data_IF_526270315490
#
_entry.id   IF_526270315490
#
_cell.length_a   1.000
_cell.length_b   1.000
_cell.length_c   1.000
_cell.angle_alpha   90.00
_cell.angle_beta   90.00
_cell.angle_gamma   90.00
#
_symmetry.space_group_name_H-M   'P 1'
#
loop_
_entity.id
_entity.type
_entity.pdbx_description
1 polymer ?
#
# COMPACT_ATOMS: atom_id res chain seq x y z
N UNK A 1 -6.68 -12.00 -27.54
CA UNK A 1 -5.48 -12.32 -26.57
C UNK A 1 -5.27 -11.24 -25.98
N UNK A 2 -5.49 -10.39 -25.32
CA UNK A 2 -5.78 -8.99 -24.24
C UNK A 2 -4.24 -9.15 -23.48
N UNK A 3 -3.36 -8.42 -24.53
CA UNK A 3 -2.16 -8.32 -23.42
C UNK A 3 -2.44 -7.57 -22.19
N UNK A 4 -1.78 -8.95 -21.12
CA UNK A 4 -2.01 -7.95 -19.80
C UNK A 4 -1.08 -7.31 -19.53
N UNK A 5 -0.80 -5.49 -19.60
CA UNK A 5 0.02 -4.90 -19.49
C UNK A 5 0.38 -4.96 -18.32
N UNK A 6 1.28 -5.81 -17.93
CA UNK A 6 2.36 -6.13 -16.82
C UNK A 6 3.44 -5.00 -16.92
N UNK A 7 3.57 -4.06 -16.11
CA UNK A 7 4.53 -3.09 -15.58
C UNK A 7 5.58 -3.63 -15.28
N UNK A 8 6.68 -3.31 -16.59
CA UNK A 8 8.44 -4.53 -16.54
C UNK A 8 8.73 -4.57 -14.98
N UNK A 9 8.15 -3.74 -14.42
CA UNK A 9 8.61 -3.93 -12.60
C UNK A 9 7.58 -3.75 -11.68
N UNK A 10 7.70 -4.45 -10.55
CA UNK A 10 6.74 -4.08 -9.69
C UNK A 10 7.08 -2.58 -8.78
N UNK A 11 6.38 -1.92 -8.83
CA UNK A 11 6.15 -0.31 -7.88
C UNK A 11 6.59 -0.84 -6.43
N UNK A 12 6.97 0.47 -5.89
CA UNK A 12 7.25 0.03 -4.10
C UNK A 12 6.87 1.07 -4.10
N UNK A 13 5.85 1.05 -2.57
CA UNK A 13 5.50 2.11 -1.89
C UNK A 13 5.73 1.70 -0.61
N UNK A 14 6.67 2.83 0.45
CA UNK A 14 7.43 2.95 1.66
C UNK A 14 5.96 3.62 2.58
N UNK A 15 5.35 2.48 3.72
CA UNK A 15 4.17 3.41 4.19
C UNK A 15 4.59 3.75 5.85
N UNK A 16 4.15 5.05 6.02
CA UNK A 16 4.41 5.22 7.66
C UNK A 16 5.72 6.12 7.84
N UNK A 17 5.84 7.01 7.23
CA UNK A 17 6.71 8.14 7.29
C UNK A 17 6.24 9.15 8.00
N UNK A 18 7.52 9.39 8.96
CA UNK A 18 7.46 10.33 9.52
C UNK A 18 8.51 11.33 10.04
N UNK A 19 9.71 10.50 9.44
CA UNK A 19 11.03 11.47 9.30
C UNK A 19 11.49 12.10 8.00
N UNK A 20 11.75 13.33 7.84
CA UNK A 20 12.43 13.41 6.47
C UNK A 20 13.44 12.64 5.78
N UNK A 21 14.22 12.29 7.03
CA UNK A 21 15.83 11.38 6.20
C UNK A 21 14.94 10.07 6.14
N UNK A 22 13.87 9.21 6.67
CA UNK A 22 13.20 8.21 5.87
C UNK A 22 13.00 8.30 4.71
N UNK A 23 12.12 9.45 4.93
CA UNK A 23 11.60 9.92 3.06
C UNK A 23 12.70 10.19 1.97
N UNK A 24 13.72 10.83 2.76
CA UNK A 24 14.79 10.86 1.31
C UNK A 24 15.55 9.96 1.17
N UNK A 25 15.60 9.24 1.71
CA UNK A 25 16.03 7.57 1.73
C UNK A 25 15.57 6.48 1.21
N UNK A 26 14.30 6.24 1.03
CA UNK A 26 13.31 5.66 0.57
C UNK A 26 13.17 6.02 -1.08
N UNK A 27 13.25 7.68 -1.17
CA UNK A 27 13.19 8.07 -2.49
C UNK A 27 14.41 7.53 -3.17
N UNK A 28 15.60 8.01 -2.56
CA UNK A 28 16.79 7.65 -3.16
C UNK A 28 17.63 6.30 -3.33
N UNK A 29 16.52 4.79 -2.64
CA UNK A 29 16.78 4.14 -3.44
C UNK A 29 15.61 3.35 -3.89
N UNK A 30 14.28 4.25 -4.80
CA UNK A 30 13.82 4.01 -5.90
C UNK A 30 12.61 3.83 -5.37
N UNK A 31 11.81 3.98 -4.34
CA UNK A 31 10.64 3.85 -4.10
C UNK A 31 9.88 4.86 -4.48
N UNK A 32 8.90 4.40 -5.21
CA UNK A 32 7.88 5.25 -6.45
C UNK A 32 6.56 5.98 -5.54
N UNK A 33 6.24 5.41 -3.80
CA UNK A 33 5.45 6.59 -3.35
C UNK A 33 5.82 6.26 -2.05
N UNK A 34 4.94 7.29 -1.16
CA UNK A 34 5.61 7.48 0.34
C UNK A 34 4.28 6.80 0.81
N UNK A 35 4.04 6.60 1.79
CA UNK A 35 2.40 6.97 2.43
C UNK A 35 2.80 7.54 3.87
N UNK A 36 2.14 8.58 4.23
CA UNK A 36 1.90 9.33 5.35
C UNK A 36 0.50 8.77 5.78
N UNK A 37 0.86 8.78 7.12
CA UNK A 37 -0.49 8.30 8.14
C UNK A 37 -1.27 9.26 8.95
N UNK A 38 -2.83 9.55 8.67
CA UNK A 38 -3.71 10.15 9.24
C UNK A 38 -4.49 9.78 10.14
N UNK A 39 -4.64 8.98 10.78
CA UNK A 39 -4.99 8.05 11.61
C UNK A 39 -4.61 8.03 13.07
N UNK A 40 -4.87 8.71 13.88
CA UNK A 40 -4.61 8.93 14.98
C UNK A 40 -4.06 7.99 16.20
N UNK A 41 -4.59 6.46 16.35
CA UNK A 41 -4.41 5.32 16.55
C UNK A 41 -3.54 4.85 16.41
N UNK A 42 -2.69 5.18 15.07
CA UNK A 42 -1.65 4.37 14.42
C UNK A 42 -0.36 4.95 15.21
N UNK A 43 0.66 4.22 15.76
CA UNK A 43 2.03 4.50 16.15
C UNK A 43 2.80 5.51 14.86
N UNK A 44 2.59 5.48 13.82
CA UNK A 44 2.77 5.79 12.46
C UNK A 44 2.04 7.25 12.04
N UNK A 45 1.10 7.43 12.89
CA UNK A 45 0.29 8.89 12.86
C UNK A 45 1.22 10.33 12.41
N UNK A 46 1.18 11.14 11.60
CA UNK A 46 2.44 12.26 11.53
C UNK A 46 1.22 13.22 11.91
N UNK A 47 2.22 14.67 12.00
CA UNK A 47 1.60 15.61 12.30
C UNK A 47 1.59 16.11 10.67
N UNK A 48 0.16 17.16 10.49
CA UNK A 48 -0.05 17.65 9.08
C UNK A 48 1.35 18.66 8.76
N UNK A 49 1.88 19.19 9.47
CA UNK A 49 2.39 20.58 9.61
C UNK A 49 3.65 20.10 9.06
N UNK A 50 4.09 18.71 9.85
CA UNK A 50 5.20 18.05 9.72
C UNK A 50 5.26 17.21 8.30
N UNK A 51 4.44 16.46 8.04
CA UNK A 51 3.77 15.96 6.99
C UNK A 51 3.81 16.91 5.53
N UNK A 52 3.52 18.00 5.41
CA UNK A 52 3.66 19.00 4.39
C UNK A 52 5.04 19.34 4.47
N UNK A 53 6.31 20.05 5.17
CA UNK A 53 7.46 19.99 5.23
C UNK A 53 8.08 18.67 4.57
N UNK A 54 8.00 17.60 4.94
CA UNK A 54 8.43 16.56 4.05
C UNK A 54 7.91 16.32 2.83
N UNK A 55 6.75 16.60 2.49
CA UNK A 55 6.11 16.58 1.07
C UNK A 55 6.74 17.61 0.18
N UNK A 56 7.01 18.50 0.45
CA UNK A 56 7.44 19.71 -0.20
C UNK A 56 8.56 19.69 -0.48
N UNK A 57 9.99 18.77 0.50
CA UNK A 57 11.09 18.77 -0.12
C UNK A 57 10.83 17.38 -0.97
N UNK A 58 10.32 16.73 -1.61
CA UNK A 58 10.05 15.54 -2.04
C UNK A 58 10.35 15.36 -4.24
N UNK A 59 11.08 15.28 -4.51
CA UNK A 59 10.74 15.33 -6.00
C UNK A 59 10.05 14.86 -6.54
N UNK A 60 9.64 15.28 -7.95
CA UNK A 60 8.68 14.84 -8.93
C UNK A 60 8.33 12.97 -9.24
N UNK A 61 7.31 12.91 -9.46
CA UNK A 61 7.84 11.47 -10.28
C UNK A 61 7.77 10.36 -8.63
N UNK A 62 7.45 10.94 -7.90
CA UNK A 62 7.18 10.45 -6.00
C UNK A 62 5.60 10.26 -5.74
N UNK A 63 5.19 9.56 -5.86
CA UNK A 63 3.51 9.39 -5.46
C UNK A 63 3.73 9.99 -3.52
N UNK A 64 2.96 10.88 -3.21
CA UNK A 64 2.95 11.02 -1.67
C UNK A 64 0.92 10.74 -1.67
N UNK A 65 1.21 9.59 -0.49
CA UNK A 65 -0.10 8.91 -0.55
C UNK A 65 -0.60 9.42 1.10
N UNK A 66 -1.80 9.94 1.15
CA UNK A 66 -2.38 10.34 2.60
C UNK A 66 -3.05 8.95 2.96
N UNK A 67 -3.36 8.61 4.17
CA UNK A 67 -3.86 6.79 4.41
C UNK A 67 -4.16 7.49 5.63
N UNK A 68 -6.04 7.35 5.49
CA UNK A 68 -6.75 7.33 6.35
C UNK A 68 -7.33 5.84 6.80
N UNK A 69 -8.00 6.32 7.80
CA UNK A 69 -8.90 5.13 8.36
C UNK A 69 -10.34 5.65 8.95
N UNK A 70 -11.76 5.33 8.19
CA UNK A 70 -12.85 6.34 8.76
C UNK A 70 -13.07 7.84 8.96
N UNK A 71 -12.49 8.75 8.05
CA UNK A 71 -12.34 9.76 8.26
C UNK A 71 -13.58 10.47 8.22
N UNK A 72 -13.60 11.16 8.68
CA UNK A 72 -14.66 13.01 8.41
C UNK A 72 -14.34 13.47 7.19
N UNK A 73 -15.23 13.76 6.05
CA UNK A 73 -15.22 14.13 4.66
C UNK A 73 -14.26 15.55 4.99
N UNK A 74 -14.51 16.47 6.01
CA UNK A 74 -13.89 17.62 6.15
C UNK A 74 -12.01 17.27 6.43
N UNK A 75 -11.88 16.72 7.44
CA UNK A 75 -10.04 16.09 7.79
C UNK A 75 -9.78 15.91 6.21
N UNK A 76 -10.26 14.61 5.36
CA UNK A 76 -9.62 14.57 4.13
C UNK A 76 -9.35 15.61 3.33
N UNK A 77 -10.10 16.72 3.01
CA UNK A 77 -10.22 17.84 2.37
C UNK A 77 -9.23 18.78 3.21
N UNK A 78 -9.01 18.43 4.38
CA UNK A 78 -8.07 19.55 5.00
C UNK A 78 -6.35 19.06 4.63
N UNK A 79 -6.32 17.68 4.68
CA UNK A 79 -4.85 17.19 4.57
C UNK A 79 -4.82 17.59 2.91
N UNK A 80 -5.69 17.05 2.55
CA UNK A 80 -5.60 17.58 0.72
C UNK A 80 -4.92 18.82 0.49
N UNK A 81 -5.74 19.47 1.25
CA UNK A 81 -5.21 21.52 0.84
C UNK A 81 -4.09 21.45 1.60
N UNK A 82 -3.81 21.28 2.69
CA UNK A 82 -2.82 21.77 3.48
C UNK A 82 -1.32 20.96 3.16
N UNK A 83 -1.52 20.14 2.62
CA UNK A 83 -0.23 18.71 2.80
C UNK A 83 0.38 18.94 0.98
N UNK A 84 -0.75 18.86 0.27
CA UNK A 84 -0.37 18.82 -1.12
C UNK A 84 -0.25 17.47 -1.89
N UNK A 85 -0.42 16.52 -0.67
CA UNK A 85 -0.73 15.14 -1.19
C UNK A 85 -1.52 14.41 -2.48
N UNK A 86 -0.83 13.64 -3.16
CA UNK A 86 -1.58 13.60 -4.69
C UNK A 86 -2.53 12.54 -5.16
N UNK A 87 -2.54 11.76 -3.93
CA UNK A 87 -2.99 10.41 -3.87
C UNK A 87 -3.51 9.83 -2.22
N UNK A 88 -4.92 9.49 -2.06
CA UNK A 88 -5.20 8.60 -0.98
C UNK A 88 -5.05 7.50 -0.99
N UNK A 89 -4.98 7.18 0.46
CA UNK A 89 -5.55 5.57 0.75
C UNK A 89 -6.58 5.57 1.76
N UNK A 90 -7.34 4.64 1.38
CA UNK A 90 -8.44 4.08 2.58
C UNK A 90 -8.08 2.71 2.77
N UNK A 91 -8.25 2.98 4.36
CA UNK A 91 -7.90 1.91 5.15
C UNK A 91 -9.02 0.92 6.22
N UNK A 92 -9.81 1.90 5.76
CA UNK A 92 -11.18 1.46 6.97
C UNK A 92 -12.49 1.02 6.08
N UNK A 93 -13.79 1.44 6.50
CA UNK A 93 -14.81 0.63 5.96
C UNK A 93 -15.60 1.66 4.90
N UNK A 94 -14.64 2.54 4.32
CA UNK A 94 -14.76 3.51 3.59
C UNK A 94 -15.62 2.95 2.24
N UNK A 95 -16.89 3.37 1.80
CA UNK A 95 -17.59 2.91 0.60
C UNK A 95 -16.81 3.95 -0.92
N UNK A 96 -17.00 2.97 -1.90
CA UNK A 96 -16.53 3.49 -3.19
C UNK A 96 -17.00 5.12 -3.37
N UNK A 97 -18.31 4.81 -3.24
CA UNK A 97 -18.72 6.69 -3.24
C UNK A 97 -18.07 7.49 -2.67
N UNK A 98 -17.62 7.39 -1.34
CA UNK A 98 -16.47 7.97 -0.21
C UNK A 98 -15.51 8.18 -0.71
N UNK A 99 -14.95 7.46 -1.45
CA UNK A 99 -13.61 7.53 -1.92
C UNK A 99 -13.63 8.30 -3.32
N UNK A 100 -14.59 8.32 -4.05
CA UNK A 100 -14.43 8.44 -5.29
C UNK A 100 -14.09 10.26 -5.41
N UNK A 101 -14.70 10.62 -4.40
CA UNK A 101 -15.51 12.23 -3.50
C UNK A 101 -14.78 13.70 -4.25
N UNK A 102 -13.10 12.91 -4.20
CA UNK A 102 -11.89 14.07 -3.51
C UNK A 102 -11.66 14.34 -4.89
N UNK A 103 -11.76 13.78 -6.09
CA UNK A 103 -11.27 14.03 -7.62
C UNK A 103 -9.58 13.80 -7.70
N UNK A 104 -9.11 13.37 -6.42
CA UNK A 104 -7.41 12.59 -6.45
C UNK A 104 -7.61 11.09 -6.67
N UNK A 105 -6.66 10.75 -7.53
CA UNK A 105 -6.92 8.87 -7.39
C UNK A 105 -6.41 8.64 -5.76
N UNK A 106 -7.29 7.57 -6.13
CA UNK A 106 -7.36 6.65 -4.31
C UNK A 106 -6.61 5.33 -4.66
N UNK A 107 -6.30 4.68 -3.27
CA UNK A 107 -5.81 3.04 -3.16
C UNK A 107 -7.35 2.97 -2.07
N UNK A 108 -7.85 1.54 -2.48
CA UNK A 108 -8.97 1.29 -1.30
C UNK A 108 -8.61 0.06 -0.55
N UNK A 109 -7.81 -0.02 0.86
CA UNK A 109 -7.40 -1.52 1.40
C UNK A 109 -8.38 -2.25 1.70
N UNK A 110 -8.42 -3.55 1.34
CA UNK A 110 -9.02 -4.63 1.47
C UNK A 110 -8.39 -5.74 2.47
N UNK A 111 -9.33 -6.24 3.39
CA UNK A 111 -8.54 -7.71 4.31
C UNK A 111 -8.63 -8.92 3.25
N UNK A 112 -7.95 -9.66 3.34
CA UNK A 112 -8.18 -10.94 2.94
C UNK A 112 -8.07 -11.96 4.10
N UNK A 113 -9.40 -11.75 4.54
CA UNK A 113 -9.91 -12.67 5.12
C UNK A 113 -10.61 -14.20 5.39
N UNK A 114 -11.11 -14.20 4.45
CA UNK A 114 -11.12 -15.54 3.21
C UNK A 114 -11.23 -15.44 2.39
N UNK A 115 -11.63 -16.23 1.42
CA UNK A 115 -11.77 -16.15 -0.28
C UNK A 115 -13.11 -15.28 -0.71
N UNK A 116 -14.23 -15.76 0.22
CA UNK A 116 -15.49 -15.29 -0.28
C UNK A 116 -15.79 -13.69 -0.11
N UNK A 117 -14.84 -13.11 1.26
CA UNK A 117 -15.31 -12.00 1.76
C UNK A 117 -13.96 -10.88 0.60
N UNK A 118 -12.76 -11.58 0.05
CA UNK A 118 -11.92 -11.39 -0.48
C UNK A 118 -12.81 -11.03 -2.18
N UNK A 119 -12.85 -12.07 -2.43
CA UNK A 119 -13.48 -11.93 -4.20
C UNK A 119 -14.69 -10.96 -3.97
N UNK A 120 -15.34 -11.09 -3.06
CA UNK A 120 -16.47 -10.05 -2.73
C UNK A 120 -15.91 -8.50 -2.93
N UNK A 121 -15.02 -8.00 -1.70
CA UNK A 121 -14.18 -6.91 -2.00
C UNK A 121 -13.56 -6.24 -3.47
N UNK A 122 -13.01 -7.45 -3.86
CA UNK A 122 -12.06 -7.09 -5.09
C UNK A 122 -12.88 -6.83 -5.86
N UNK A 123 -14.21 -7.12 -6.37
CA UNK A 123 -15.18 -7.02 -7.30
C UNK A 123 -16.40 -5.14 -6.91
N UNK A 124 -16.47 -5.47 -5.65
CA UNK A 124 -16.57 -4.05 -4.91
C UNK A 124 -16.55 -2.89 -5.72
N UNK A 125 -14.71 -3.11 -5.34
CA UNK A 125 -13.71 -2.24 -5.65
C UNK A 125 -12.95 -2.08 -7.24
N UNK A 126 -13.55 -2.99 -7.87
CA UNK A 126 -12.81 -2.97 -9.40
C UNK A 126 -12.32 -2.02 -10.01
N UNK A 127 -13.30 -1.13 -10.21
CA UNK A 127 -13.38 0.00 -10.81
C UNK A 127 -12.53 1.25 -9.49
N UNK A 128 -11.57 0.63 -8.87
CA UNK A 128 -10.80 1.61 -7.99
C UNK A 128 -9.59 1.50 -8.61
N UNK A 129 -8.92 2.84 -8.38
CA UNK A 129 -7.12 3.24 -9.04
C UNK A 129 -6.01 2.35 -8.88
N UNK A 130 -6.37 2.14 -7.34
CA UNK A 130 -5.62 1.11 -6.57
C UNK A 130 -6.06 0.23 -5.57
N UNK A 131 -6.03 -1.19 -5.63
CA UNK A 131 -6.87 -2.09 -4.35
C UNK A 131 -5.44 -2.52 -3.46
N UNK A 132 -5.43 -1.98 -2.76
CA UNK A 132 -4.54 -2.88 -1.83
C UNK A 132 -5.18 -3.77 -0.82
N UNK A 133 -4.52 -4.95 -1.07
CA UNK A 133 -5.02 -6.39 -0.08
C UNK A 133 -3.79 -6.56 1.18
N UNK A 134 -4.29 -5.85 2.23
CA UNK A 134 -3.46 -6.58 3.26
C UNK A 134 -3.73 -8.13 3.58
N UNK A 135 -2.95 -8.37 3.66
CA UNK A 135 -2.95 -10.23 4.41
C UNK A 135 -2.94 -9.71 6.08
N UNK A 136 -2.12 -9.23 6.61
CA UNK A 136 -1.73 -9.33 8.04
C UNK A 136 -3.36 -9.65 8.70
N UNK A 137 -3.12 -10.62 9.25
CA UNK A 137 -4.25 -11.30 10.82
C UNK A 137 -3.74 -10.77 12.03
N UNK A 138 -3.97 -10.36 12.65
CA UNK A 138 -3.81 -9.47 14.35
C UNK A 138 -4.14 -11.03 14.98
N UNK A 139 -4.64 -11.65 14.88
CA UNK A 139 -5.13 -12.61 15.71
C UNK A 139 -4.58 -14.36 15.47
N UNK A 140 -3.58 -14.08 14.51
CA UNK A 140 -2.43 -14.96 13.95
C UNK A 140 -1.09 -14.85 14.62
N UNK A 141 -0.82 -14.45 15.84
CA UNK A 141 0.01 -14.70 17.00
C UNK A 141 1.26 -15.48 16.39
N UNK A 142 2.23 -15.04 15.43
CA UNK A 142 2.90 -16.24 14.89
C UNK A 142 3.82 -17.06 15.90
N UNK A 143 4.74 -17.84 15.08
CA UNK A 143 5.60 -18.52 15.55
C UNK A 143 5.41 -19.81 14.73
N UNK A 144 5.54 -19.97 13.63
CA UNK A 144 4.73 -20.68 12.96
C UNK A 144 5.49 -20.29 11.41
N UNK A 145 5.81 -19.09 11.41
CA UNK A 145 6.53 -18.83 10.01
C UNK A 145 5.52 -18.46 8.96
N UNK A 146 4.39 -19.10 9.27
CA UNK A 146 3.03 -19.24 7.88
C UNK A 146 2.80 -17.92 7.60
N UNK A 147 3.77 -17.10 6.28
CA UNK A 147 3.21 -16.30 5.58
C UNK A 147 1.91 -16.23 5.20
N UNK A 148 1.01 -14.93 5.14
CA UNK A 148 0.08 -15.04 4.87
C UNK A 148 -0.43 -15.65 3.91
N UNK A 149 -1.83 -16.73 3.59
CA UNK A 149 -1.43 -17.42 2.49
C UNK A 149 -2.11 -16.78 1.01
N UNK A 150 -0.95 -16.53 0.47
CA UNK A 150 -0.79 -15.57 -0.89
C UNK A 150 -1.61 -16.83 -1.65
N UNK A 151 -1.71 -17.78 -1.91
CA UNK A 151 -2.47 -18.61 -2.66
C UNK A 151 -3.87 -18.11 -2.47
N UNK A 152 -4.63 -17.88 -1.61
CA UNK A 152 -5.73 -17.40 -1.49
C UNK A 152 -6.13 -16.02 -2.43
N UNK A 153 -4.99 -14.96 -2.58
CA UNK A 153 -5.40 -14.32 -3.60
C UNK A 153 -5.30 -14.51 -4.78
N UNK A 154 -3.97 -15.58 -4.67
CA UNK A 154 -4.13 -15.68 -6.29
C UNK A 154 -5.10 -17.11 -6.99
N UNK A 155 -5.88 -17.51 -6.07
CA UNK A 155 -6.92 -18.42 -6.33
C UNK A 155 -8.13 -17.49 -6.57
N UNK A 156 -8.20 -16.13 -5.67
CA UNK A 156 -9.61 -15.06 -5.87
C UNK A 156 -9.03 -14.73 -7.10
N UNK A 157 -7.63 -13.92 -7.55
CA UNK A 157 -7.42 -13.46 -9.46
C UNK A 157 -8.31 -14.51 -9.72
N UNK A 158 -7.56 -15.68 -9.85
CA UNK A 158 -7.40 -16.50 -11.23
C UNK A 158 -9.36 -16.73 -11.24
N UNK A 159 -10.23 -16.49 -10.16
CA UNK A 159 -11.58 -16.70 -10.39
C UNK A 159 -11.99 -15.40 -11.07
N UNK A 160 -11.67 -14.50 -10.51
CA UNK A 160 -12.17 -13.30 -11.09
C UNK A 160 -11.99 -12.94 -12.55
N UNK A 161 -10.85 -13.51 -13.23
CA UNK A 161 -10.46 -13.23 -14.40
C UNK A 161 -11.42 -14.43 -15.13
N UNK A 162 -11.49 -15.17 -14.88
CA UNK A 162 -12.68 -15.90 -15.83
C UNK A 162 -14.10 -15.14 -15.53
N UNK A 163 -14.38 -14.54 -14.93
CA UNK A 163 -15.30 -13.60 -15.03
C UNK A 163 -15.11 -11.93 -15.60
N UNK A 164 -14.50 -12.25 -16.13
CA UNK A 164 -13.58 -10.70 -16.99
C UNK A 164 -12.99 -9.54 -16.64
N UNK A 165 -12.25 -9.93 -14.92
CA UNK A 165 -12.36 -9.01 -14.14
C UNK A 165 -10.60 -9.35 -14.29
N UNK A 166 -10.14 -9.12 -15.24
CA UNK A 166 -8.65 -8.64 -15.51
C UNK A 166 -7.96 -7.63 -15.47
N UNK A 167 -6.81 -7.47 -14.67
CA UNK A 167 -6.00 -5.92 -14.76
C UNK A 167 -6.18 -5.48 -13.61
N UNK A 168 -6.52 -6.11 -12.84
CA UNK A 168 -7.02 -5.41 -11.29
C UNK A 168 -5.53 -5.20 -10.54
N UNK A 169 -5.50 -3.54 -10.45
CA UNK A 169 -4.34 -2.83 -10.05
C UNK A 169 -3.97 -3.15 -8.81
N UNK A 170 -3.78 -4.56 -8.22
CA UNK A 170 -3.51 -4.97 -7.03
C UNK A 170 -1.68 -4.59 -6.61
N UNK A 171 -2.11 -3.57 -5.00
CA UNK A 171 -1.08 -3.93 -4.31
C UNK A 171 -1.06 -4.81 -3.36
N UNK A 172 0.54 -5.53 -3.37
CA UNK A 172 -0.01 -6.44 -2.44
C UNK A 172 1.03 -5.74 -0.85
N UNK A 173 0.40 -5.89 0.06
CA UNK A 173 0.71 -5.68 1.53
C UNK A 173 0.24 -6.79 2.44
N UNK A 174 0.88 -6.39 3.87
CA UNK A 174 0.78 -7.26 5.19
C UNK A 174 1.60 -8.14 5.05
N UNK A 175 2.44 -8.24 6.12
CA UNK A 175 3.88 -8.86 6.81
C UNK A 175 4.96 -8.66 6.02
N UNK A 176 5.18 -8.03 4.74
CA UNK A 176 6.15 -8.20 3.36
C UNK A 176 7.69 -7.79 4.52
N UNK A 177 8.69 -8.42 4.31
CA UNK A 177 9.97 -7.80 4.10
C UNK A 177 10.97 -8.07 3.44
N UNK A 178 12.40 -7.67 3.63
CA UNK A 178 13.21 -7.75 2.74
C UNK A 178 13.77 -9.52 2.71
N UNK A 179 13.04 -10.25 3.34
CA UNK A 179 12.92 -12.01 3.50
C UNK A 179 12.33 -12.47 2.52
N UNK A 180 11.23 -11.72 1.99
CA UNK A 180 9.86 -12.48 1.65
C UNK A 180 9.24 -11.63 0.35
N UNK A 181 9.71 -10.88 -0.08
CA UNK A 181 9.38 -10.00 -1.05
C UNK A 181 9.47 -10.43 -2.39
N UNK A 182 10.31 -11.03 -2.54
CA UNK A 182 10.92 -11.94 -4.15
C UNK A 182 9.77 -12.52 -4.36
N UNK A 183 9.47 -13.67 -3.21
CA UNK A 183 8.65 -14.97 -3.53
C UNK A 183 6.68 -14.03 -3.83
N UNK A 184 6.80 -13.58 -3.14
CA UNK A 184 5.23 -12.85 -3.13
C UNK A 184 5.41 -12.48 -4.47
N UNK A 185 6.06 -11.29 -5.22
CA UNK A 185 5.92 -11.07 -6.27
C UNK A 185 5.67 -12.06 -7.46
N UNK A 186 7.13 -13.26 -7.35
CA UNK A 186 7.40 -14.36 -8.06
C UNK A 186 5.76 -15.16 -8.16
N UNK A 187 5.60 -15.16 -7.07
CA UNK A 187 3.74 -16.07 -6.83
C UNK A 187 2.58 -15.53 -7.55
N UNK A 188 2.46 -13.77 -7.38
CA UNK A 188 1.63 -12.88 -7.39
C UNK A 188 1.62 -12.00 -8.33
N UNK A 189 2.45 -11.79 -9.21
CA UNK A 189 3.20 -10.56 -10.14
C UNK A 189 2.17 -9.25 -9.90
N UNK A 190 2.05 -8.65 -8.62
CA UNK A 190 1.53 -7.25 -8.08
C UNK A 190 1.75 -6.29 -9.28
N UNK A 191 0.75 -5.47 -9.23
CA UNK A 191 1.21 -4.28 -9.78
C UNK A 191 2.43 -3.04 -8.78
N UNK A 192 2.17 -3.36 -7.68
CA UNK A 192 3.02 -2.87 -6.78
C UNK A 192 3.35 -3.29 -5.17
N UNK A 193 3.59 -3.72 -4.43
CA UNK A 193 3.94 -3.59 -3.14
C UNK A 193 4.61 -2.65 -2.11
N UNK A 194 3.37 -2.82 -0.76
CA UNK A 194 3.14 -1.86 0.00
C UNK A 194 4.18 -2.48 1.22
N UNK A 195 5.20 -1.79 1.58
CA UNK A 195 5.63 -1.97 3.24
C UNK A 195 5.92 -1.30 4.43
N UNK A 196 5.29 -1.29 5.21
CA UNK A 196 5.74 -0.54 6.54
C UNK A 196 6.69 -0.98 7.92
N UNK A 197 6.07 -2.20 8.65
CA UNK A 197 6.69 -2.14 9.66
C UNK A 197 8.08 -3.22 9.05
N UNK A 198 7.73 -4.17 8.07
CA UNK A 198 9.06 -4.65 7.66
C UNK A 198 10.57 -4.25 7.28
N UNK A 199 10.34 -2.90 7.12
CA UNK A 199 11.77 -1.84 7.08
C UNK A 199 12.01 -0.71 8.16
N UNK A 200 11.00 -1.27 9.05
CA UNK A 200 11.49 -0.54 10.73
C UNK A 200 12.34 -0.95 11.21
N UNK A 201 13.27 -0.14 12.11
CA UNK A 201 13.75 -0.59 13.45
C UNK A 201 12.82 -0.22 14.16
N UNK A 202 12.58 0.40 14.33
CA UNK A 202 11.19 0.74 15.55
C UNK A 202 10.44 1.25 15.30
N UNK A 203 9.27 1.37 16.09
CA UNK A 203 7.34 1.48 15.68
C UNK A 203 7.65 3.45 14.53
N UNK A 204 7.05 3.31 13.56
CA UNK A 204 7.31 4.39 12.88
C UNK A 204 8.92 5.15 12.57
N UNK A 205 9.86 4.59 12.81
CA UNK A 205 11.13 5.01 12.35
C UNK A 205 11.82 3.89 11.39
N UNK A 206 12.33 4.26 10.36
CA UNK A 206 12.50 3.42 9.49
C UNK A 206 14.15 3.49 9.12
N UNK A 207 13.76 1.69 8.79
CA UNK A 207 15.70 1.48 8.85
C UNK A 207 16.04 1.69 7.27
N UNK A 208 17.22 2.25 7.50
CA UNK A 208 17.39 2.74 5.65
C UNK A 208 18.28 1.01 5.44
N UNK A 209 18.94 0.21 6.17
CA UNK A 209 19.65 -1.00 5.32
C UNK A 209 17.99 -1.58 5.11
N UNK A 210 17.00 -2.13 6.13
CA UNK A 210 15.91 -2.86 5.27
C UNK A 210 15.80 -2.66 4.18
N UNK A 211 15.10 -1.17 4.08
CA UNK A 211 14.69 -0.19 2.75
C UNK A 211 15.49 -0.66 1.32
N UNK A 212 17.21 -0.86 1.72
CA UNK A 212 17.62 -1.28 0.44
C UNK A 212 17.16 -2.24 0.40
N UNK A 213 17.39 -3.20 1.49
CA UNK A 213 17.74 -4.86 0.93
C UNK A 213 15.68 -5.03 0.66
N UNK A 214 14.76 -4.45 0.35
CA UNK A 214 13.51 -4.91 0.63
C UNK A 214 13.37 -4.34 -1.19
N UNK A 215 13.88 -2.94 -1.10
CA UNK A 215 14.29 -2.37 -3.17
C UNK A 215 14.78 -3.24 -3.74
N UNK A 216 16.01 -3.92 -3.82
CA UNK A 216 16.97 -5.41 -3.80
C UNK A 216 16.38 -6.02 -3.95
N UNK A 217 15.59 -6.69 -2.74
CA UNK A 217 14.69 -7.82 -3.45
C UNK A 217 13.34 -8.36 -3.93
N UNK A 218 13.01 -6.35 -4.85
CA UNK A 218 11.86 -6.10 -5.50
C UNK A 218 12.34 -6.02 -6.93
N UNK A 219 13.64 -5.64 -7.16
CA UNK A 219 14.08 -4.94 -8.24
C UNK A 219 14.86 -6.36 -9.00
N UNK A 220 15.62 -7.60 -8.15
CA UNK A 220 15.97 -7.98 -8.65
C UNK A 220 15.26 -9.87 -8.79
N UNK A 221 14.16 -9.68 -9.31
CA UNK A 221 13.16 -10.45 -9.54
C UNK A 221 13.07 -11.19 -11.11
#
# INVERSE_FOLDING_TARGET
>A
MTMVHQAPFTRVKICGITRLEDARFAVASGASALGFVFYGKSPRCIDMMKAKEIIASLPVFVSKVALFVDPEPSWVKTVIYETGVDTLQFHGDESFRFCVQYGLPFIKAVHAKNQETLMADLKRFSKAPGILVDTYQPDQRGGTGETFNWQLLKEALVELAKEGLVDLPIILAGGLTPGNVQEAIRLLSPYAVDVSSGVEQEKGVKSAQLINQFLRGVYEV
#
